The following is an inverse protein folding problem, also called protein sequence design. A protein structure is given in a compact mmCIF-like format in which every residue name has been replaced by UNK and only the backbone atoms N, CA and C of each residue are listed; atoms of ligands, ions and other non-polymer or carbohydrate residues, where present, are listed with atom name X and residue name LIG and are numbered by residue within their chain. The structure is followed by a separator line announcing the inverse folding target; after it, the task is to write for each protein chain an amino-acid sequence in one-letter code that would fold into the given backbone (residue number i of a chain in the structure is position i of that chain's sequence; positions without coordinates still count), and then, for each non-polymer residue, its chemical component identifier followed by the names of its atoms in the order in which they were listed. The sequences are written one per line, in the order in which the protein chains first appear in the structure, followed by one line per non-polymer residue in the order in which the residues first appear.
data_IF_693210239322
#
_entry.id   IF_693210239322
#
_cell.length_a   1.000
_cell.length_b   1.000
_cell.length_c   1.000
_cell.angle_alpha   90.00
_cell.angle_beta   90.00
_cell.angle_gamma   90.00
#
_symmetry.space_group_name_H-M   'P 1'
#
loop_
_entity.id
_entity.type
_entity.pdbx_description
1 polymer ?
#
# COMPACT_ATOMS: atom_id res chain seq x y z
N UNK A 1 -0.98 -7.48 -6.76
CA UNK A 1 -1.48 -7.54 -5.69
C UNK A 1 -1.37 -8.99 -5.67
N UNK A 2 -1.17 -9.34 -3.93
CA UNK A 2 -1.22 -10.81 -3.47
C UNK A 2 -2.68 -11.07 -2.74
N UNK A 3 -3.33 -9.97 -2.08
CA UNK A 3 -4.12 -10.40 -1.21
C UNK A 3 -5.36 -9.48 -1.51
N UNK A 4 -6.00 -10.41 -2.38
CA UNK A 4 -7.01 -10.18 -3.25
C UNK A 4 -8.14 -10.66 -2.92
N UNK A 5 -9.38 -10.67 -2.37
CA UNK A 5 -10.52 -10.89 -2.04
C UNK A 5 -11.09 -12.00 -2.95
N UNK A 6 -11.74 -12.97 -2.08
CA UNK A 6 -12.41 -14.20 -3.13
C UNK A 6 -13.69 -14.06 -3.08
N UNK A 7 -14.10 -12.77 -4.42
CA UNK A 7 -15.28 -12.41 -4.71
C UNK A 7 -16.56 -13.76 -4.36
N UNK A 8 -16.37 -14.58 -5.01
CA UNK A 8 -17.21 -15.97 -4.49
C UNK A 8 -17.87 -16.10 -3.21
N UNK A 9 -16.81 -16.20 -2.42
CA UNK A 9 -16.92 -16.30 -1.16
C UNK A 9 -17.31 -15.15 -0.31
N UNK A 10 -17.48 -14.12 -0.60
CA UNK A 10 -18.26 -13.10 0.04
C UNK A 10 -19.76 -12.76 -0.27
N UNK A 11 -20.53 -12.73 0.81
CA UNK A 11 -22.01 -11.78 1.20
C UNK A 11 -21.91 -10.64 -0.41
N UNK A 12 -22.80 -10.46 -0.23
CA UNK A 12 -23.35 -9.52 -1.31
C UNK A 12 -23.10 -8.16 -0.64
N UNK A 13 -23.01 -8.16 0.88
CA UNK A 13 -23.01 -7.24 2.14
C UNK A 13 -21.52 -6.62 2.15
N UNK A 14 -20.42 -7.83 2.52
CA UNK A 14 -18.96 -7.73 2.23
C UNK A 14 -18.61 -7.20 1.08
N UNK A 15 -18.90 -7.71 -0.41
CA UNK A 15 -18.77 -6.96 -1.21
C UNK A 15 -18.46 -5.89 -1.05
N UNK A 16 -20.11 -5.24 -0.80
CA UNK A 16 -20.39 -3.83 -0.98
C UNK A 16 -19.05 -3.03 0.16
N UNK A 17 -18.84 -3.44 1.34
CA UNK A 17 -18.34 -3.23 2.19
C UNK A 17 -16.48 -2.96 1.64
N UNK A 18 -16.07 -3.74 1.70
CA UNK A 18 -15.26 -4.09 0.38
C UNK A 18 -14.98 -3.25 -0.74
N UNK A 19 -16.08 -2.87 -1.62
CA UNK A 19 -15.91 -1.98 -2.45
C UNK A 19 -15.57 -0.26 -2.16
N UNK A 20 -16.51 0.10 -0.87
CA UNK A 20 -16.50 1.02 -0.26
C UNK A 20 -15.11 1.48 0.41
N UNK A 21 -14.36 0.39 0.90
CA UNK A 21 -13.09 0.84 1.23
C UNK A 21 -12.32 1.15 0.52
N UNK A 22 -12.01 0.55 -0.65
CA UNK A 22 -11.65 0.06 -2.30
C UNK A 22 -11.94 1.99 -2.80
N UNK A 23 -12.97 2.36 -2.80
CA UNK A 23 -13.36 3.74 -3.81
C UNK A 23 -13.03 4.67 -2.78
N UNK A 24 -12.91 4.06 -1.03
CA UNK A 24 -12.62 5.40 -0.31
C UNK A 24 -10.85 5.63 -0.92
N UNK A 25 -10.06 4.40 -0.24
CA UNK A 25 -9.02 5.02 -1.09
C UNK A 25 -8.21 5.65 -1.90
N UNK A 26 -8.90 5.26 -3.30
CA UNK A 26 -9.22 5.40 -4.54
C UNK A 26 -9.03 7.14 -4.66
N UNK A 27 -10.25 7.50 -3.87
CA UNK A 27 -10.51 9.23 -3.94
C UNK A 27 -9.75 9.82 -2.68
N UNK A 28 -8.99 9.10 -1.48
CA UNK A 28 -8.00 10.22 -0.72
C UNK A 28 -6.58 9.75 -1.87
N UNK A 29 -6.79 8.74 -2.09
CA UNK A 29 -5.14 9.08 -3.54
C UNK A 29 -5.26 10.33 -4.33
N UNK A 30 -6.76 10.26 -5.31
CA UNK A 30 -6.46 11.62 -5.93
C UNK A 30 -6.73 12.54 -5.29
N UNK A 31 -7.42 12.78 -4.25
CA UNK A 31 -7.37 14.25 -3.81
C UNK A 31 -6.33 14.93 -3.07
N UNK A 32 -4.82 13.67 -2.39
CA UNK A 32 -3.68 13.88 -1.92
C UNK A 32 -2.92 13.76 -3.02
N UNK A 33 -2.66 12.73 -4.12
CA UNK A 33 -1.93 12.79 -5.40
C UNK A 33 -2.65 13.21 -6.39
N UNK A 34 -4.03 13.69 -6.47
CA UNK A 34 -4.04 13.96 -7.98
C UNK A 34 -4.01 12.48 -8.75
N UNK A 35 -4.99 12.73 -10.03
CA UNK A 35 -5.16 11.64 -10.94
C UNK A 35 -3.98 10.67 -11.20
N UNK A 36 -2.71 11.00 -10.91
CA UNK A 36 -1.68 10.37 -11.69
C UNK A 36 -1.33 9.11 -9.95
N UNK A 37 -1.63 9.61 -9.10
CA UNK A 37 -1.53 8.77 -7.89
C UNK A 37 -2.05 8.09 -8.47
N UNK A 38 -3.51 7.68 -8.46
CA UNK A 38 -4.87 6.55 -8.57
C UNK A 38 -4.40 5.42 -9.51
N UNK A 39 -3.01 5.52 -9.86
CA UNK A 39 -2.54 4.33 -10.15
C UNK A 39 -1.93 3.76 -9.65
N UNK A 40 -1.35 3.78 -8.86
CA UNK A 40 -0.86 2.96 -7.52
C UNK A 40 -2.31 2.45 -6.27
N UNK A 41 -3.11 2.51 -6.95
CA UNK A 41 -4.45 1.91 -6.17
C UNK A 41 -4.17 0.06 -6.36
N UNK A 42 -4.07 -0.72 -5.46
CA UNK A 42 -3.92 -1.53 -5.07
C UNK A 42 -4.98 -2.63 -4.31
N UNK A 43 -5.07 -4.00 -4.22
CA UNK A 43 -5.88 -4.70 -3.59
C UNK A 43 -4.63 -4.70 -1.78
N UNK A 44 -3.82 -5.08 -2.02
CA UNK A 44 -2.78 -5.14 -0.87
C UNK A 44 -3.33 -3.88 0.21
N UNK A 45 -2.79 -2.61 -0.75
CA UNK A 45 -3.47 -1.31 0.43
C UNK A 45 -4.42 -1.47 0.68
N UNK A 46 -5.43 -1.42 0.04
CA UNK A 46 -7.20 -1.66 0.43
C UNK A 46 -7.33 -3.22 1.49
N UNK A 47 -6.59 -3.90 1.45
CA UNK A 47 -6.58 -4.85 2.93
C UNK A 47 -6.29 -4.13 3.92
N UNK A 48 -4.70 -3.46 3.84
CA UNK A 48 -4.12 -2.69 4.84
C UNK A 48 -5.10 -1.82 5.59
N UNK A 49 -5.67 -0.79 4.75
CA UNK A 49 -6.47 0.12 4.64
C UNK A 49 -7.97 -0.03 5.83
N UNK A 50 -8.72 -1.54 5.06
CA UNK A 50 -9.54 -2.37 5.78
C UNK A 50 -9.39 -2.56 7.22
N UNK A 51 -7.87 -3.65 7.29
CA UNK A 51 -7.53 -3.52 8.27
C UNK A 51 -7.30 -2.78 9.39
N UNK A 52 -6.88 -1.82 9.62
CA UNK A 52 -6.66 -0.54 9.97
C UNK A 52 -7.39 0.19 10.53
N UNK A 53 -8.40 0.28 9.30
CA UNK A 53 -9.72 1.24 9.79
C UNK A 53 -10.33 0.36 11.06
N UNK A 54 -10.51 -1.06 10.91
CA UNK A 54 -11.43 -1.84 11.75
C UNK A 54 -10.89 -1.95 13.29
N UNK A 55 -9.30 -1.94 12.93
CA UNK A 55 -8.55 -1.14 14.76
C UNK A 55 -9.40 0.12 15.04
N UNK A 56 -8.87 1.31 14.42
CA UNK A 56 -9.05 1.98 14.92
C UNK A 56 -10.41 2.58 15.00
N UNK A 57 -11.53 1.59 14.58
CA UNK A 57 -13.01 2.22 14.54
C UNK A 57 -13.21 2.81 16.12
N UNK A 58 -13.84 4.11 15.47
CA UNK A 58 -14.48 5.04 16.44
C UNK A 58 -13.38 5.66 17.43
N UNK A 59 -12.10 5.11 17.23
CA UNK A 59 -11.03 6.16 17.62
C UNK A 59 -10.58 7.94 16.61
N UNK A 60 -10.90 7.47 15.23
CA UNK A 60 -10.69 8.73 14.38
C UNK A 60 -12.07 8.81 13.34
N UNK A 61 -12.19 9.81 13.17
CA UNK A 61 -13.81 10.52 12.41
C UNK A 61 -13.60 9.47 10.58
N UNK A 62 -14.78 9.04 10.45
CA UNK A 62 -14.77 8.21 9.27
C UNK A 62 -15.71 9.22 8.81
N UNK A 63 -15.81 9.51 7.27
CA UNK A 63 -16.35 10.20 6.16
C UNK A 63 -16.96 9.12 5.11
N UNK A 64 -18.21 9.33 5.03
CA UNK A 64 -18.25 8.49 3.30
C UNK A 64 -19.35 9.43 2.57
N UNK A 65 -19.77 8.92 1.67
CA UNK A 65 -20.59 9.37 0.31
C UNK A 65 -20.82 8.55 -0.92
N UNK A 66 -21.48 8.57 -1.61
CA UNK A 66 -21.75 8.43 -2.85
C UNK A 66 -21.31 9.54 -4.07
N UNK A 67 -20.63 8.92 -4.94
CA UNK A 67 -19.87 9.86 -5.81
C UNK A 67 -19.61 9.22 -6.95
N UNK A 68 -19.92 10.03 -8.44
CA UNK A 68 -19.52 9.30 -9.66
C UNK A 68 -17.64 9.35 -9.85
N UNK A 69 -17.53 8.49 -10.61
CA UNK A 69 -15.83 8.57 -10.89
C UNK A 69 -15.92 8.25 -11.95
N UNK A 70 -14.90 8.76 -13.06
CA UNK A 70 -14.45 8.16 -14.41
C UNK A 70 -14.54 6.81 -14.27
N UNK A 71 -14.30 5.93 -13.74
CA UNK A 71 -13.93 4.92 -13.89
C UNK A 71 -15.82 4.09 -14.12
N UNK A 72 -16.71 4.79 -12.93
CA UNK A 72 -17.93 4.74 -12.60
C UNK A 72 -19.25 5.74 -13.07
N UNK A 73 -19.09 6.18 -14.30
CA UNK A 73 -19.45 7.13 -14.32
C UNK A 73 -21.39 6.99 -14.77
N UNK A 74 -22.10 6.60 -15.07
CA UNK A 74 -23.35 6.29 -14.46
C UNK A 74 -23.72 5.89 -13.52
N UNK A 75 -23.24 5.43 -12.44
CA UNK A 75 -24.00 5.05 -11.15
C UNK A 75 -23.16 5.44 -10.14
N UNK A 76 -23.38 5.55 -8.88
CA UNK A 76 -22.76 6.54 -7.69
C UNK A 76 -22.25 5.28 -7.26
N UNK A 77 -21.07 5.64 -6.41
CA UNK A 77 -20.42 4.52 -6.15
C UNK A 77 -20.28 4.77 -4.33
N UNK A 78 -20.73 3.84 -3.33
CA UNK A 78 -20.64 4.27 -2.25
C UNK A 78 -19.12 4.10 -1.53
N UNK A 79 -18.40 5.22 -0.73
CA UNK A 79 -17.23 4.94 -0.42
C UNK A 79 -16.86 5.36 1.04
N UNK A 80 -15.99 5.11 1.81
CA UNK A 80 -15.64 5.48 2.74
C UNK A 80 -14.39 5.61 3.20
N UNK A 81 -13.86 6.27 3.97
CA UNK A 81 -12.54 6.79 4.27
C UNK A 81 -12.17 7.25 5.90
N UNK A 82 -11.32 7.40 6.63
CA UNK A 82 -10.86 7.53 7.74
C UNK A 82 -9.39 7.43 7.72
N UNK A 83 -8.54 8.07 8.75
CA UNK A 83 -6.88 8.77 9.01
C UNK A 83 -6.47 7.56 8.48
N UNK A 84 -6.70 6.35 8.76
CA UNK A 84 -5.75 5.00 8.10
C UNK A 84 -5.48 4.91 6.85
N UNK A 85 -6.61 5.88 5.88
CA UNK A 85 -7.24 6.02 4.54
C UNK A 85 -5.88 6.64 3.73
N UNK A 86 -5.63 7.75 4.51
CA UNK A 86 -4.80 8.74 3.88
C UNK A 86 -3.46 8.10 4.52
N UNK A 87 -3.20 7.22 5.42
CA UNK A 87 -1.62 6.90 5.31
C UNK A 87 -1.51 5.75 3.85
N UNK A 88 -3.11 4.49 3.90
CA UNK A 88 -2.70 4.07 3.13
C UNK A 88 -2.55 4.60 1.40
N UNK A 89 -3.33 5.48 1.40
CA UNK A 89 -2.86 6.31 -0.29
C UNK A 89 -1.59 6.96 -0.56
N UNK A 90 -0.63 7.30 0.93
CA UNK A 90 0.36 7.03 1.18
C UNK A 90 1.79 6.49 0.42
N UNK A 91 1.48 5.98 1.10
CA UNK A 91 1.85 4.56 0.82
C UNK A 91 1.71 3.94 -0.51
N UNK A 92 0.27 3.61 -0.59
CA UNK A 92 0.02 3.07 -2.33
C UNK A 92 1.29 4.30 -2.91
N UNK A 93 1.32 5.36 -3.42
CA UNK A 93 2.36 6.33 -4.42
C UNK A 93 3.84 6.21 -3.76
N UNK A 94 4.12 6.24 -2.72
CA UNK A 94 5.72 5.79 -1.99
C UNK A 94 6.07 4.23 -2.95
N UNK A 95 5.20 3.70 -2.24
CA UNK A 95 5.57 1.33 -2.78
C UNK A 95 5.67 1.94 -4.27
N UNK A 96 4.89 2.36 -5.07
CA UNK A 96 4.72 2.74 -6.37
C UNK A 96 6.27 3.22 -6.88
N UNK A 97 6.61 4.64 -6.50
CA UNK A 97 7.16 5.00 -6.97
C UNK A 97 8.78 4.58 -6.95
N UNK A 98 8.93 3.87 -5.15
CA UNK A 98 10.44 3.06 -5.48
C UNK A 98 10.33 1.63 -6.34
N UNK A 99 9.39 1.18 -6.38
CA UNK A 99 9.38 0.54 -7.36
C UNK A 99 9.50 0.47 -8.86
N UNK A 100 9.26 1.68 -9.24
CA UNK A 100 9.64 2.04 -10.57
C UNK A 100 10.60 2.59 -10.77
N UNK A 101 11.43 2.54 -9.84
CA UNK A 101 12.82 3.20 -9.71
C UNK A 101 14.00 2.31 -9.35
N UNK A 102 13.52 1.24 -8.69
CA UNK A 102 14.10 -0.15 -9.22
C UNK A 102 13.79 -0.42 -10.71
N UNK A 103 13.12 -0.75 -11.09
CA UNK A 103 13.14 -1.39 -12.44
C UNK A 103 13.19 -0.57 -13.52
N UNK A 104 13.69 0.67 -12.86
CA UNK A 104 14.22 1.29 -13.80
C UNK A 104 16.17 1.17 -13.66
N UNK A 105 16.39 1.44 -13.04
CA UNK A 105 17.87 0.65 -12.67
C UNK A 105 17.91 -0.70 -13.20
N UNK A 106 17.33 -1.84 -13.04
CA UNK A 106 17.10 -3.00 -13.31
C UNK A 106 17.39 -3.27 -14.90
N UNK A 107 16.17 -2.52 -15.30
CA UNK A 107 16.01 -2.96 -16.86
C UNK A 107 15.93 -1.71 -17.65
N UNK A 108 16.17 -0.47 -17.49
CA UNK A 108 16.31 0.61 -18.03
C UNK A 108 15.33 1.07 -18.57
N UNK A 109 14.16 0.34 -18.02
CA UNK A 109 12.46 1.08 -18.15
C UNK A 109 12.34 2.13 -18.41
N UNK A 110 12.13 3.47 -19.65
CA UNK A 110 12.17 4.56 -19.43
C UNK A 110 10.35 4.79 -19.12
N UNK A 111 9.71 3.78 -19.20
CA UNK A 111 8.37 4.21 -18.63
C UNK A 111 8.33 3.90 -17.56
N UNK A 112 8.75 3.28 -16.89
CA UNK A 112 9.19 3.30 -15.35
C UNK A 112 9.98 4.74 -14.90
N UNK A 113 10.83 4.92 -15.53
CA UNK A 113 11.12 5.86 -15.02
C UNK A 113 10.49 7.73 -15.08
N UNK A 114 9.96 7.67 -16.41
CA UNK A 114 8.58 8.54 -16.52
C UNK A 114 8.01 9.11 -16.23
N UNK A 115 6.98 7.37 -14.95
CA UNK A 115 6.07 7.33 -14.06
C UNK A 115 6.95 8.04 -12.87
N UNK A 116 8.08 7.27 -12.17
CA UNK A 116 8.35 7.55 -11.02
C UNK A 116 8.85 9.25 -11.27
N UNK A 117 9.48 9.55 -11.84
CA UNK A 117 9.05 11.34 -11.91
C UNK A 117 8.04 12.36 -11.69
N UNK A 118 6.75 11.46 -12.37
CA UNK A 118 5.55 12.08 -11.98
C UNK A 118 4.60 11.52 -10.36
N UNK A 119 5.75 10.85 -10.15
CA UNK A 119 5.11 10.64 -8.70
C UNK A 119 6.11 11.12 -7.67
N UNK A 120 7.37 12.17 -7.90
CA UNK A 120 8.30 12.35 -7.06
C UNK A 120 7.99 13.29 -6.09
N UNK A 121 6.90 14.16 -6.46
CA UNK A 121 6.35 15.53 -5.32
C UNK A 121 5.41 14.59 -4.55
N UNK A 122 4.73 13.70 -5.19
CA UNK A 122 4.03 12.99 -3.78
C UNK A 122 4.65 12.28 -3.25
N UNK A 123 5.70 11.47 -3.62
CA UNK A 123 6.46 10.41 -2.57
C UNK A 123 7.08 11.49 -1.73
N UNK A 124 8.00 12.81 -2.08
CA UNK A 124 8.58 13.31 -0.85
C UNK A 124 7.67 14.13 -0.05
N UNK A 125 6.24 14.03 -0.07
CA UNK A 125 5.22 14.55 0.77
C UNK A 125 5.02 13.66 1.51
N UNK A 126 4.94 12.19 0.69
CA UNK A 126 4.41 11.21 1.95
C UNK A 126 5.88 10.91 2.64
N UNK A 127 7.28 10.96 2.29
CA UNK A 127 8.38 11.07 3.33
C UNK A 127 7.93 11.93 3.94
N UNK A 128 7.57 12.97 3.88
CA UNK A 128 7.56 14.01 5.20
C UNK A 128 6.60 13.66 6.40
N UNK A 129 5.45 13.06 6.41
CA UNK A 129 4.40 12.42 6.72
C UNK A 129 5.03 11.43 7.21
N UNK A 130 4.99 10.53 6.68
CA UNK A 130 5.55 8.84 7.01
C UNK A 130 7.59 8.42 6.60
N UNK A 131 8.55 9.59 7.30
CA UNK A 131 9.81 9.35 6.90
C UNK A 131 9.97 7.71 7.56
N UNK A 132 9.51 7.26 8.79
CA UNK A 132 9.87 5.77 9.30
C UNK A 132 9.60 4.66 8.03
N UNK A 133 8.49 4.72 7.38
CA UNK A 133 7.63 3.71 6.83
C UNK A 133 8.64 3.90 4.94
N UNK A 134 8.82 5.40 4.65
CA UNK A 134 9.47 5.41 3.46
C UNK A 134 11.15 5.12 3.89
N UNK A 135 11.74 5.32 4.80
CA UNK A 135 13.40 4.91 5.31
C UNK A 135 12.85 3.15 4.95
N UNK A 136 12.08 2.50 5.62
CA UNK A 136 12.04 0.96 5.31
C UNK A 136 11.56 0.51 4.42
N UNK A 137 10.81 1.25 3.17
CA UNK A 137 11.05 0.89 2.04
C UNK A 137 12.24 0.81 1.01
N UNK A 138 12.89 2.28 1.39
CA UNK A 138 14.13 2.77 0.70
C UNK A 138 15.63 1.58 1.51
N UNK A 139 15.38 1.31 2.56
CA UNK A 139 16.42 -0.15 2.82
C UNK A 139 16.73 -1.16 2.80
N UNK A 140 14.74 -1.40 2.54
CA UNK A 140 14.55 -3.13 1.96
C UNK A 140 15.02 -2.85 0.81
N UNK A 141 14.49 -2.33 -0.55
CA UNK A 141 15.33 -2.29 -1.82
C UNK A 141 16.88 -2.38 -2.07
N UNK A 142 17.21 -1.57 -1.14
CA UNK A 142 19.07 -1.67 -1.32
C UNK A 142 19.10 -2.91 -0.63
N UNK A 143 19.11 -3.23 0.37
CA UNK A 143 19.13 -4.74 0.84
C UNK A 143 18.79 -5.87 0.04
N UNK A 144 17.71 -5.66 -0.75
CA UNK A 144 17.26 -6.67 -1.84
C UNK A 144 18.44 -7.02 -2.82
N UNK A 145 18.75 -5.37 -3.51
CA UNK A 145 19.42 -5.55 -4.29
C UNK A 145 21.27 -5.46 -4.43
N UNK A 146 21.68 -5.98 -3.20
CA UNK A 146 22.89 -6.60 -2.42
C UNK A 146 23.05 -8.16 -2.42
N UNK A 147 21.51 -8.52 -2.01
CA UNK A 147 21.34 -10.26 -1.92
C UNK A 147 21.18 -10.16 -3.47
N UNK A 148 20.96 -10.01 -4.29
CA UNK A 148 20.55 -9.92 -6.12
C UNK A 148 22.25 -10.20 -6.35
N UNK A 149 22.97 -8.83 -6.19
CA UNK A 149 23.89 -8.61 -6.33
C UNK A 149 25.31 -9.97 -6.33
N UNK A 150 24.98 -10.41 -4.89
CA UNK A 150 25.96 -11.53 -4.74
C UNK A 150 25.12 -12.63 -4.46
N UNK A 151 24.50 -13.06 -5.91
CA UNK A 151 24.13 -14.49 -5.99
C UNK A 151 23.39 -14.92 -4.66
N UNK A 152 22.87 -14.25 -3.60
CA UNK A 152 22.36 -15.34 -2.67
C UNK A 152 21.08 -15.98 -2.66
N UNK A 153 20.93 -17.23 -2.48
CA UNK A 153 20.47 -18.48 -2.29
C UNK A 153 19.59 -18.67 -0.61
N UNK A 154 19.88 -17.49 0.00
CA UNK A 154 19.12 -17.68 0.93
C UNK A 154 18.25 -17.07 1.29
N UNK A 155 16.77 -18.31 1.05
CA UNK A 155 15.16 -17.65 0.93
C UNK A 155 15.19 -16.98 2.19
N UNK A 156 15.37 -17.59 3.27
CA UNK A 156 15.57 -17.22 4.90
C UNK A 156 15.85 -15.58 4.80
N UNK A 157 17.12 -15.35 4.55
CA UNK A 157 17.81 -14.10 4.44
C UNK A 157 16.22 -12.80 3.88
N UNK A 158 16.40 -13.35 2.47
CA UNK A 158 15.87 -12.79 1.89
C UNK A 158 14.20 -12.09 1.76
N UNK A 159 13.71 -13.57 2.15
CA UNK A 159 12.53 -13.26 2.49
C UNK A 159 12.03 -12.54 3.72
N UNK A 160 12.68 -12.99 4.68
CA UNK A 160 12.87 -12.03 6.30
C UNK A 160 13.22 -10.41 6.37
N UNK A 161 13.88 -9.98 5.11
CA UNK A 161 14.10 -8.50 4.29
C UNK A 161 12.69 -8.29 3.93
N UNK A 162 12.27 -8.56 3.04
CA UNK A 162 10.76 -8.20 2.71
C UNK A 162 9.61 -8.32 3.73
N UNK A 163 9.74 -9.13 4.76
CA UNK A 163 8.93 -9.26 6.30
C UNK A 163 8.95 -8.17 6.73
N UNK A 164 10.19 -8.10 7.13
CA UNK A 164 10.60 -6.85 8.14
C UNK A 164 10.18 -5.38 7.61
N UNK A 165 10.34 -4.86 6.22
CA UNK A 165 9.43 -4.35 5.52
C UNK A 165 7.74 -3.93 6.11
N UNK A 166 7.27 -5.10 5.72
CA UNK A 166 6.08 -5.38 5.78
C UNK A 166 5.43 -4.90 7.33
N UNK A 167 6.20 -6.00 7.93
CA UNK A 167 6.14 -5.15 9.52
C UNK A 167 6.43 -3.85 10.09
N UNK A 168 6.82 -2.54 9.37
CA UNK A 168 6.80 -1.40 9.09
C UNK A 168 5.95 -1.02 8.58
N UNK A 169 5.35 -1.33 7.38
CA UNK A 169 4.36 -0.34 7.11
C UNK A 169 3.02 -1.15 7.33
N UNK A 170 3.18 -1.81 8.30
CA UNK A 170 1.24 -2.85 9.27
C UNK A 170 1.55 -1.64 10.88
N UNK A 171 2.63 -1.18 10.95
CA UNK A 171 2.86 -0.07 11.97
C UNK A 171 2.32 0.71 12.15
N UNK A 172 1.51 1.30 11.83
CA UNK A 172 0.22 2.40 11.37
C UNK A 172 1.36 3.54 12.99
N UNK A 173 0.43 3.54 13.51
CA UNK A 173 1.16 4.20 15.03
C UNK A 173 1.74 2.95 16.02
N UNK A 174 2.87 3.59 16.96
CA UNK A 174 3.51 2.82 17.74
C UNK A 174 2.49 2.96 19.19
N UNK A 175 1.45 2.03 19.12
CA UNK A 175 0.61 2.06 20.33
C UNK A 175 0.04 0.17 20.87
N UNK A 176 -0.72 0.11 21.20
CA UNK A 176 -0.97 -0.93 21.78
C UNK A 176 -1.30 -2.26 20.77
N UNK A 177 -1.60 -1.55 19.41
CA UNK A 177 -1.84 -2.92 18.40
C UNK A 177 -0.38 -3.10 17.89
N UNK A 178 0.53 -2.01 17.96
CA UNK A 178 1.94 -2.36 17.09
C UNK A 178 2.84 -3.64 17.20
N UNK A 179 2.58 -4.38 18.54
CA UNK A 179 3.10 -5.92 18.38
C UNK A 179 2.58 -6.42 17.17
N UNK A 180 0.82 -6.63 17.38
CA UNK A 180 0.54 -7.45 16.61
C UNK A 180 0.59 -7.13 15.23
N UNK A 181 0.11 -5.88 14.36
CA UNK A 181 0.42 -5.50 13.33
C UNK A 181 1.76 -5.86 12.88
N UNK A 182 3.08 -5.41 13.40
CA UNK A 182 4.45 -6.03 12.99
C UNK A 182 4.01 -7.13 12.45
N UNK A 183 3.85 -8.10 13.38
CA UNK A 183 3.81 -9.60 13.56
C UNK A 183 3.35 -10.07 12.70
N UNK A 184 1.94 -9.61 11.68
CA UNK A 184 0.67 -9.69 10.89
C UNK A 184 1.86 -9.42 9.83
N UNK A 185 2.37 -8.01 9.81
CA UNK A 185 3.24 -7.44 8.79
C UNK A 185 4.42 -8.08 7.84
N UNK A 186 4.86 -8.96 9.47
CA UNK A 186 6.11 -9.65 8.82
C UNK A 186 5.86 -11.00 8.33
N UNK A 187 5.42 -11.64 8.81
CA UNK A 187 4.45 -13.24 8.13
C UNK A 187 4.08 -13.03 7.22
N UNK A 188 3.00 -12.55 6.43
CA UNK A 188 2.43 -11.85 5.45
C UNK A 188 3.47 -11.75 4.69
N UNK A 189 4.59 -10.71 4.86
CA UNK A 189 5.76 -10.24 3.81
C UNK A 189 6.28 -11.71 3.33
N UNK A 190 6.82 -12.17 4.78
CA UNK A 190 7.69 -13.14 4.27
C UNK A 190 6.64 -14.34 3.22
N UNK A 191 5.69 -14.81 3.45
CA UNK A 191 4.62 -15.58 2.82
C UNK A 191 4.79 -15.05 1.48
N UNK A 192 4.15 -13.49 1.15
CA UNK A 192 3.63 -13.36 -0.28
C UNK A 192 5.42 -13.01 -0.76
N UNK A 193 6.55 -12.92 -0.37
CA UNK A 193 8.17 -13.61 -0.90
C UNK A 193 8.15 -14.76 -1.49
N UNK A 194 7.97 -15.66 -0.48
CA UNK A 194 8.25 -17.45 -0.96
C UNK A 194 7.05 -17.62 -2.33
N UNK A 195 6.23 -16.91 -2.38
CA UNK A 195 5.25 -17.63 -3.67
C UNK A 195 5.60 -16.88 -4.66
N UNK A 196 5.97 -15.84 -5.11
CA UNK A 196 6.54 -15.08 -5.99
C UNK A 196 7.99 -15.98 -6.93
#
# INVERSE_FOLDING_TARGET
GYVIPDRAGLSPEAQSRYRSAYCGLCRRIDALHGLRGRFSLSYDLTFLNILLCSLYEGETPADSGIDRCPVHPVHGVLWRSADPTDYCADLSVALHYYNAQDKWQDDHNLLALGYSTLLDNSTAEAAQRWPRQCNAIRACLAKLAEYEAAGSTDLDAVSGCFGALMAELFDYRQDRWAPELRSIGFHLGKFIYLLD
#
